data_IF_815044608231
#
_entry.id   IF_815044608231
#
_cell.length_a   1.000
_cell.length_b   1.000
_cell.length_c   1.000
_cell.angle_alpha   90.00
_cell.angle_beta   90.00
_cell.angle_gamma   90.00
#
_symmetry.space_group_name_H-M   'P 1'
#
loop_
_entity.id
_entity.type
_entity.pdbx_description
1 polymer ?
#
# COMPACT_ATOMS: atom_id res chain seq x y z
N UNK A 1 -17.04 -6.86 4.42
CA UNK A 1 -15.91 -8.17 3.76
C UNK A 1 -15.21 -6.81 2.90
N UNK A 2 -13.76 -6.02 2.77
CA UNK A 2 -13.15 -5.02 2.14
C UNK A 2 -13.47 -5.31 1.19
N UNK A 3 -13.67 -4.60 0.01
CA UNK A 3 -13.58 -4.80 -1.20
C UNK A 3 -12.72 -5.24 -2.19
N UNK A 4 -11.32 -5.06 -1.71
CA UNK A 4 -10.03 -5.14 -1.78
C UNK A 4 -9.62 -6.78 -1.56
N UNK A 5 -10.03 -7.65 -0.62
CA UNK A 5 -9.96 -8.69 -0.34
C UNK A 5 -10.58 -9.67 -0.96
N UNK A 6 -11.77 -9.28 -2.27
CA UNK A 6 -12.65 -9.68 -3.23
C UNK A 6 -11.37 -9.34 -4.42
N UNK A 7 -10.79 -9.21 -4.57
CA UNK A 7 -9.98 -8.71 -5.99
C UNK A 7 -8.49 -9.45 -5.45
N UNK A 8 -7.99 -9.02 -4.38
CA UNK A 8 -6.82 -9.88 -4.10
C UNK A 8 -6.39 -9.39 -2.67
N UNK A 9 -6.07 -10.56 -2.06
CA UNK A 9 -5.66 -10.85 -0.92
C UNK A 9 -4.13 -10.44 -0.58
N UNK A 10 -3.28 -9.84 -1.60
CA UNK A 10 -1.93 -9.43 -1.33
C UNK A 10 -2.24 -7.99 -1.31
N UNK A 11 -3.11 -7.23 -2.19
CA UNK A 11 -3.48 -5.92 -2.26
C UNK A 11 -3.82 -5.33 -1.02
N UNK A 12 -4.93 -6.09 -0.55
CA UNK A 12 -5.57 -5.64 0.76
C UNK A 12 -4.67 -5.81 1.92
N UNK A 13 -3.73 -7.05 1.99
CA UNK A 13 -2.61 -7.00 3.13
C UNK A 13 -1.75 -5.67 2.99
N UNK A 14 -1.07 -4.91 1.79
CA UNK A 14 -0.54 -4.28 1.60
C UNK A 14 -1.13 -2.68 1.75
N UNK A 15 -2.60 -2.96 1.28
CA UNK A 15 -3.36 -1.58 2.16
C UNK A 15 -3.61 -1.44 3.60
N UNK A 16 -4.16 -2.38 3.99
CA UNK A 16 -4.20 -2.36 5.43
C UNK A 16 -2.47 -1.94 6.04
N UNK A 17 -1.46 -2.84 5.73
CA UNK A 17 -0.42 -1.85 5.76
C UNK A 17 -0.09 -0.66 6.11
N UNK A 18 -0.64 -0.28 4.99
CA UNK A 18 -0.46 1.35 4.73
C UNK A 18 -1.27 2.54 5.64
N UNK A 19 -2.39 1.75 5.83
CA UNK A 19 -3.43 1.97 6.54
C UNK A 19 -3.12 1.94 8.05
N UNK A 20 -2.23 1.61 8.68
CA UNK A 20 -1.73 1.32 10.01
C UNK A 20 -0.49 1.83 10.48
N UNK A 21 0.27 2.56 9.30
CA UNK A 21 1.33 3.25 9.07
C UNK A 21 1.16 4.77 9.06
N UNK A 22 0.01 5.02 8.36
CA UNK A 22 -0.77 5.87 8.57
C UNK A 22 -1.51 7.21 9.80
N UNK A 23 -1.92 5.60 9.90
CA UNK A 23 -2.24 5.58 11.81
C UNK A 23 -1.48 5.49 13.00
N UNK A 24 -0.01 5.65 12.79
CA UNK A 24 1.34 5.39 13.29
C UNK A 24 1.82 6.79 13.14
N UNK A 25 1.33 7.20 12.35
CA UNK A 25 2.39 8.32 11.37
C UNK A 25 1.85 9.75 12.56
N UNK A 26 0.29 9.85 11.86
CA UNK A 26 -0.55 10.83 12.35
C UNK A 26 -0.86 10.43 13.98
N UNK A 27 -0.54 9.55 15.06
CA UNK A 27 -0.62 9.43 16.26
C UNK A 27 1.12 10.26 17.11
N UNK A 28 1.69 10.09 16.04
CA UNK A 28 3.52 10.11 16.11
C UNK A 28 3.58 11.54 16.14
N UNK A 29 3.04 12.11 14.75
CA UNK A 29 3.10 13.77 14.71
C UNK A 29 2.40 14.46 15.90
N UNK A 30 1.17 13.88 16.50
CA UNK A 30 0.39 14.31 17.22
C UNK A 30 1.21 14.94 18.98
N UNK A 31 2.15 13.58 19.08
CA UNK A 31 2.73 13.69 20.11
C UNK A 31 4.24 14.34 20.06
N UNK A 32 4.43 14.00 18.73
CA UNK A 32 6.03 14.90 18.83
C UNK A 32 5.97 16.72 19.00
N UNK A 33 4.80 17.21 18.79
CA UNK A 33 4.22 18.66 19.15
C UNK A 33 4.50 18.93 20.55
N UNK A 34 4.44 17.97 21.15
CA UNK A 34 4.17 17.64 22.97
C UNK A 34 5.18 17.53 23.38
N UNK A 35 6.21 17.11 22.92
CA UNK A 35 7.91 17.42 23.45
C UNK A 35 8.17 18.47 23.50
N UNK A 36 8.70 18.67 24.98
CA UNK A 36 9.51 19.90 24.95
C UNK A 36 11.05 19.74 24.86
N UNK A 37 11.82 18.50 25.41
CA UNK A 37 12.97 17.95 25.27
C UNK A 37 13.76 17.64 23.62
N UNK A 38 14.67 18.60 23.28
CA UNK A 38 15.02 18.52 21.80
C UNK A 38 15.35 17.41 21.55
N UNK A 39 16.25 16.78 22.20
CA UNK A 39 16.94 15.54 22.01
C UNK A 39 15.69 14.55 22.05
N UNK A 40 14.85 14.32 22.68
CA UNK A 40 13.76 13.32 22.36
C UNK A 40 12.68 13.79 21.18
N UNK A 41 12.65 14.67 21.35
CA UNK A 41 11.71 15.83 19.31
C UNK A 41 12.30 14.56 18.28
N UNK A 42 14.22 14.75 18.09
CA UNK A 42 14.78 14.77 17.24
C UNK A 42 14.76 13.13 17.10
N UNK A 43 15.30 12.44 17.89
CA UNK A 43 14.15 11.04 18.04
C UNK A 43 12.96 10.18 17.55
N UNK A 44 11.96 11.18 17.77
CA UNK A 44 11.40 10.81 17.81
C UNK A 44 10.36 11.06 16.01
N UNK A 45 11.15 12.03 15.71
CA UNK A 45 11.23 12.81 14.68
C UNK A 45 12.23 11.69 13.67
N UNK A 46 13.29 11.27 13.70
CA UNK A 46 13.68 10.11 13.27
C UNK A 46 13.06 8.80 12.72
N UNK A 47 12.57 8.46 13.86
CA UNK A 47 11.59 7.18 13.69
C UNK A 47 10.63 7.75 13.22
N UNK A 48 10.17 8.37 13.19
CA UNK A 48 8.62 9.09 12.38
C UNK A 48 9.25 8.99 10.72
N UNK A 49 10.11 9.37 10.15
CA UNK A 49 10.93 9.49 8.96
C UNK A 49 11.20 8.13 8.49
N UNK A 50 11.72 7.28 9.52
CA UNK A 50 11.87 5.96 9.61
C UNK A 50 10.28 5.61 8.85
N UNK A 51 9.00 5.63 9.35
CA UNK A 51 8.03 5.14 9.10
C UNK A 51 7.14 5.81 7.52
N UNK A 52 7.62 7.10 7.38
CA UNK A 52 7.21 7.68 6.28
C UNK A 52 8.20 6.77 4.92
N UNK A 53 9.24 6.79 4.87
CA UNK A 53 10.27 5.69 4.10
C UNK A 53 9.05 4.75 3.93
N UNK A 54 8.99 3.50 4.67
CA UNK A 54 8.46 2.47 5.17
C UNK A 54 7.21 2.49 4.17
N UNK A 55 6.00 3.79 4.32
CA UNK A 55 5.15 4.35 3.56
C UNK A 55 5.38 4.29 2.24
N UNK A 56 5.77 4.94 2.10
CA UNK A 56 6.32 5.51 0.65
C UNK A 56 6.77 3.61 -0.14
N UNK A 57 7.40 3.03 0.12
CA UNK A 57 8.02 1.72 0.00
C UNK A 57 6.77 1.09 -0.23
N UNK A 58 6.01 0.84 -0.20
CA UNK A 58 4.66 -0.01 0.23
C UNK A 58 3.86 0.53 -0.74
N UNK A 59 3.36 2.01 -1.07
CA UNK A 59 2.64 2.66 -1.76
C UNK A 59 3.44 2.10 -3.19
N UNK A 60 4.39 2.16 -3.30
CA UNK A 60 4.71 1.75 -4.89
C UNK A 60 4.84 -0.21 -4.96
N UNK A 61 4.45 -0.45 -3.63
CA UNK A 61 4.74 -1.77 -3.72
C UNK A 61 3.51 -2.55 -4.50
N UNK A 62 2.42 -1.52 -3.80
CA UNK A 62 1.02 -1.25 -4.12
C UNK A 62 0.48 -1.46 -5.47
N UNK A 63 1.14 -0.06 -6.17
CA UNK A 63 1.18 0.32 -7.47
C UNK A 63 1.84 -0.88 -8.15
N UNK A 64 2.50 -1.76 -8.10
CA UNK A 64 3.33 -2.49 -8.80
C UNK A 64 2.46 -3.93 -8.70
N UNK A 65 1.77 -4.08 -7.51
CA UNK A 65 0.82 -5.38 -7.54
C UNK A 65 -0.67 -4.77 -8.57
N UNK A 66 -1.00 -4.01 -8.68
CA UNK A 66 -2.00 -3.34 -9.10
C UNK A 66 -1.58 -3.64 -10.63
N UNK A 67 -0.80 -3.16 -11.22
CA UNK A 67 0.09 -2.74 -12.71
C UNK A 67 0.09 -4.87 -12.98
N UNK A 68 0.63 -5.40 -12.26
CA UNK A 68 0.74 -6.91 -12.42
C UNK A 68 -0.73 -7.32 -12.62
N UNK A 69 -1.50 -7.32 -11.82
CA UNK A 69 -3.13 -7.77 -12.26
C UNK A 69 -3.46 -6.91 -13.43
N UNK A 70 -3.63 -6.30 -13.68
CA UNK A 70 -4.12 -5.54 -14.97
C UNK A 70 -3.29 -6.02 -16.34
N UNK A 71 -2.22 -6.27 -16.12
CA UNK A 71 -1.47 -6.82 -17.43
C UNK A 71 -2.19 -8.66 -17.37
N UNK A 72 -1.92 -9.08 -16.32
CA UNK A 72 -2.65 -10.38 -16.22
C UNK A 72 -4.20 -10.75 -16.71
N UNK A 73 -5.01 -9.42 -16.32
CA UNK A 73 -6.32 -9.58 -16.34
C UNK A 73 -6.48 -9.42 -18.23
N UNK A 74 -6.10 -8.63 -18.41
CA UNK A 74 -5.48 -8.06 -19.99
C UNK A 74 -5.24 -9.76 -20.98
N UNK A 75 -4.45 -9.97 -20.40
CA UNK A 75 -3.56 -11.07 -21.29
C UNK A 75 -4.92 -12.42 -20.60
N UNK A 76 -5.73 -12.17 -20.19
CA UNK A 76 -6.62 -13.38 -19.83
C UNK A 76 -7.97 -12.54 -20.69
N UNK A 77 -8.05 -11.92 -20.65
CA UNK A 77 -9.12 -11.25 -21.53
C UNK A 77 -9.31 -11.83 -23.01
N UNK A 78 -7.27 -11.19 -23.86
CA UNK A 78 -7.53 -11.73 -25.08
C UNK A 78 -7.31 -12.96 -25.38
N UNK A 79 -7.04 -13.77 -24.60
CA UNK A 79 -6.95 -15.31 -25.01
C UNK A 79 -8.73 -16.20 -25.27
N UNK A 80 -9.30 -15.46 -24.13
CA UNK A 80 -10.43 -15.71 -24.19
C UNK A 80 -11.04 -15.38 -25.26
N UNK A 81 -11.39 -14.29 -25.89
CA UNK A 81 -11.81 -13.60 -27.13
C UNK A 81 -10.90 -14.29 -28.01
N UNK A 82 -9.72 -14.42 -28.43
CA UNK A 82 -9.08 -15.34 -29.25
C UNK A 82 -9.45 -16.61 -29.40
N UNK A 83 -9.70 -17.24 -28.00
CA UNK A 83 -10.59 -18.86 -28.53
C UNK A 83 -12.23 -19.00 -29.07
N UNK A 84 -13.10 -17.58 -28.31
CA UNK A 84 -14.09 -17.57 -28.89
C UNK A 84 -14.31 -16.93 -30.08
N UNK A 85 -12.93 -16.79 -30.71
CA UNK A 85 -13.15 -16.28 -32.08
C UNK A 85 -13.04 -17.12 -32.87
N UNK A 86 -12.05 -18.09 -32.60
CA UNK A 86 -11.77 -19.73 -33.40
C UNK A 86 -12.67 -20.78 -32.86
N UNK A 87 -13.64 -20.30 -32.03
CA UNK A 87 -14.82 -21.31 -32.01
C UNK A 87 -15.84 -21.07 -32.57
N UNK A 88 -16.33 -19.62 -33.58
CA UNK A 88 -17.07 -19.45 -34.36
C UNK A 88 -16.67 -19.99 -35.82
#
# INVERSE_FOLDING_TARGET
MDSLSAVSEELAEIDGQIADIFRALSNGFQKLDKIKDVNRQSRQLEELTGKMRECKRLIKEFDREVKAMERRTNANTHRMLSEKKQSM
#
